data_IF_789604858255
#
_entry.id   IF_789604858255
#
_cell.length_a   1.000
_cell.length_b   1.000
_cell.length_c   1.000
_cell.angle_alpha   90.00
_cell.angle_beta   90.00
_cell.angle_gamma   90.00
#
_symmetry.space_group_name_H-M   'P 1'
#
loop_
_entity.id
_entity.type
_entity.pdbx_description
1 polymer ?
#
# COMPACT_ATOMS: atom_id res chain seq x y z
N UNK A 1 -9.34 11.09 5.80
CA UNK A 1 -8.73 9.99 7.47
C UNK A 1 -7.44 10.09 7.25
N UNK A 2 -6.53 10.11 8.78
CA UNK A 2 -6.01 10.17 9.52
C UNK A 2 -5.29 8.92 9.19
N UNK A 3 -4.02 8.86 8.85
CA UNK A 3 -3.35 7.13 8.35
C UNK A 3 -2.23 7.10 8.95
N UNK A 4 -1.96 8.06 10.17
CA UNK A 4 -0.69 8.22 10.80
C UNK A 4 -0.31 6.87 11.44
N UNK A 5 -0.79 6.60 12.35
CA UNK A 5 -0.88 5.11 13.01
C UNK A 5 -0.94 3.93 12.59
N UNK A 6 -1.58 3.79 11.47
CA UNK A 6 -1.63 2.44 10.19
C UNK A 6 0.21 2.27 9.45
N UNK A 7 0.61 3.42 9.25
CA UNK A 7 1.64 3.40 8.80
C UNK A 7 3.10 3.47 9.97
N UNK A 8 2.26 4.27 11.21
CA UNK A 8 3.44 4.28 12.28
C UNK A 8 3.44 2.83 12.27
N UNK A 9 2.57 1.58 12.61
CA UNK A 9 2.69 0.29 12.91
C UNK A 9 3.32 -0.35 11.81
N UNK A 10 3.05 -0.08 10.83
CA UNK A 10 3.79 -0.79 9.76
C UNK A 10 5.31 -0.86 9.48
N UNK A 11 6.12 0.77 9.77
CA UNK A 11 6.86 0.77 9.62
C UNK A 11 7.78 -0.21 11.13
N UNK A 12 6.81 -0.28 12.03
CA UNK A 12 7.76 -0.29 13.52
C UNK A 12 7.31 -2.03 13.05
N UNK A 13 6.68 -3.17 12.39
CA UNK A 13 6.95 -4.25 12.19
C UNK A 13 8.29 -4.94 11.93
N UNK A 14 8.48 -5.95 12.93
CA UNK A 14 9.71 -6.57 12.61
C UNK A 14 9.57 -7.75 11.94
N UNK A 15 9.07 -7.92 10.67
CA UNK A 15 8.17 -8.94 9.61
C UNK A 15 9.24 -9.25 8.99
N UNK A 16 9.45 -10.59 8.04
CA UNK A 16 10.22 -10.77 6.94
C UNK A 16 9.41 -10.11 5.51
N UNK A 17 8.88 -9.01 5.70
CA UNK A 17 8.18 -8.24 4.75
C UNK A 17 9.19 -8.17 3.10
N UNK A 18 9.72 -7.26 3.07
CA UNK A 18 10.58 -6.78 2.44
C UNK A 18 11.55 -7.89 1.69
N UNK A 19 11.84 -9.05 2.36
CA UNK A 19 13.00 -10.43 2.42
C UNK A 19 12.33 -11.40 1.73
N UNK A 20 10.63 -11.43 1.59
CA UNK A 20 10.14 -12.45 1.26
C UNK A 20 8.75 -12.45 0.88
N UNK A 21 7.88 -12.33 2.30
CA UNK A 21 6.64 -12.10 2.16
C UNK A 21 5.69 -11.47 1.32
N UNK A 22 6.44 -10.51 1.35
CA UNK A 22 5.94 -9.37 0.48
C UNK A 22 6.00 -10.14 -1.54
N UNK A 23 6.92 -10.80 -1.68
CA UNK A 23 7.21 -11.59 -2.73
C UNK A 23 5.99 -12.80 -2.70
N UNK A 24 5.80 -13.54 -1.53
CA UNK A 24 5.33 -14.90 -1.95
C UNK A 24 3.73 -14.18 -1.77
N UNK A 25 3.65 -12.56 -0.97
CA UNK A 25 2.15 -12.20 -1.58
C UNK A 25 1.81 -11.73 -3.11
N UNK A 26 3.06 -11.26 -3.62
CA UNK A 26 2.45 -10.62 -4.99
C UNK A 26 2.32 -12.38 -5.86
N UNK A 27 3.01 -13.39 -5.78
CA UNK A 27 2.39 -14.03 -6.65
C UNK A 27 0.85 -14.82 -6.27
N UNK A 28 0.38 -15.09 -4.75
CA UNK A 28 -0.51 -15.30 -4.55
C UNK A 28 -1.60 -14.08 -5.05
N UNK A 29 -1.20 -12.82 -5.44
CA UNK A 29 -2.33 -12.00 -5.99
C UNK A 29 -2.46 -12.25 -7.56
N UNK A 30 -1.40 -12.70 -8.00
CA UNK A 30 -1.34 -12.56 -9.37
C UNK A 30 -1.97 -13.79 -10.13
N UNK A 31 -2.31 -14.52 -9.29
CA UNK A 31 -3.26 -15.55 -9.77
C UNK A 31 -5.34 -15.21 -9.91
N UNK A 32 -5.11 -14.34 -9.36
CA UNK A 32 -6.44 -13.33 -9.63
C UNK A 32 -6.57 -11.89 -10.15
N UNK A 33 -5.23 -11.66 -10.31
CA UNK A 33 -5.10 -9.80 -10.35
C UNK A 33 -3.98 -9.46 -11.28
N UNK A 34 -4.18 -8.65 -11.76
CA UNK A 34 -3.21 -8.15 -12.33
C UNK A 34 -2.06 -7.25 -11.85
N UNK A 35 -1.11 -7.80 -11.53
CA UNK A 35 -0.02 -7.11 -10.48
C UNK A 35 1.24 -6.63 -11.04
N UNK A 36 1.33 -5.21 -11.48
CA UNK A 36 2.33 -4.76 -11.96
C UNK A 36 3.39 -4.09 -10.75
N UNK A 37 4.73 -5.08 -11.12
CA UNK A 37 5.86 -4.25 -9.96
C UNK A 37 7.37 -4.99 -10.76
N UNK A 38 8.03 -3.95 -10.87
CA UNK A 38 9.30 -4.37 -11.27
C UNK A 38 10.63 -4.21 -10.17
N UNK A 39 10.85 -5.58 -10.11
CA UNK A 39 11.92 -5.97 -8.84
C UNK A 39 13.04 -5.02 -8.53
N UNK A 40 13.66 -4.56 -9.55
CA UNK A 40 14.76 -3.72 -9.89
C UNK A 40 14.77 -2.29 -9.77
N UNK A 41 13.23 -2.07 -10.01
CA UNK A 41 13.00 -0.54 -10.08
C UNK A 41 11.88 -0.09 -9.22
N UNK A 42 11.14 -0.74 -9.09
CA UNK A 42 9.58 -0.52 -7.92
C UNK A 42 9.84 -0.39 -6.75
N UNK A 43 9.55 -0.14 -5.73
CA UNK A 43 9.59 0.23 -4.18
C UNK A 43 7.78 -0.38 -3.77
N UNK A 44 7.04 -0.39 -5.23
CA UNK A 44 5.79 -0.29 -4.65
C UNK A 44 5.05 -1.49 -6.09
N UNK A 45 4.32 -2.46 -5.48
CA UNK A 45 3.28 -2.87 -6.48
C UNK A 45 1.87 -2.66 -6.70
N UNK A 46 1.54 -2.20 -8.17
CA UNK A 46 0.17 -1.95 -8.30
C UNK A 46 -0.87 -3.22 -8.66
N UNK A 47 -2.33 -2.89 -7.89
CA UNK A 47 -2.94 -4.17 -8.00
C UNK A 47 -3.66 -3.36 -8.98
N UNK A 48 -4.43 -4.54 -10.28
CA UNK A 48 -5.60 -3.89 -11.18
C UNK A 48 -6.66 -5.49 -11.25
N UNK A 49 -7.75 -4.93 -11.26
CA UNK A 49 -8.77 -5.83 -11.59
C UNK A 49 -9.45 -5.35 -13.08
N UNK A 50 -9.37 -6.51 -14.09
CA UNK A 50 -9.29 -5.92 -15.38
C UNK A 50 -8.74 -4.55 -15.94
N UNK A 51 -8.94 -3.25 -16.33
CA UNK A 51 -8.36 -2.55 -16.50
C UNK A 51 -8.44 -1.15 -15.64
N UNK A 52 -8.69 -1.51 -14.22
CA UNK A 52 -9.36 -0.55 -12.88
C UNK A 52 -7.92 -0.93 -12.11
N UNK A 53 -7.02 0.41 -11.58
CA UNK A 53 -6.10 -0.03 -10.46
C UNK A 53 -7.15 0.07 -9.27
N UNK A 54 -6.73 -0.85 -8.22
CA UNK A 54 -7.76 -1.02 -7.31
C UNK A 54 -7.02 -1.11 -5.71
N UNK A 55 -5.65 -0.89 -5.77
CA UNK A 55 -4.95 -0.73 -4.63
C UNK A 55 -3.28 -0.79 -4.98
N UNK A 56 -2.29 -0.12 -4.33
CA UNK A 56 -0.63 -0.39 -3.73
C UNK A 56 -0.50 -0.97 -2.24
N UNK A 57 0.90 -1.46 -2.95
CA UNK A 57 1.02 -2.44 -2.23
C UNK A 57 2.68 -2.17 -2.14
N UNK A 58 2.98 -1.42 -0.89
CA UNK A 58 4.88 -1.10 -0.40
C UNK A 58 5.78 -2.57 -0.12
N UNK A 59 6.86 -1.87 -0.85
CA UNK A 59 7.82 -3.14 -0.91
C UNK A 59 8.47 -3.01 0.77
N UNK A 60 8.68 -1.43 1.01
CA UNK A 60 9.64 -1.57 2.54
C UNK A 60 8.95 -1.43 3.64
N UNK A 61 7.51 -1.50 3.74
CA UNK A 61 6.66 -1.84 4.70
C UNK A 61 5.46 -2.21 4.63
N UNK A 62 4.92 -3.00 5.72
CA UNK A 62 3.30 -4.13 5.05
C UNK A 62 2.09 -3.61 4.84
N UNK A 63 2.34 -2.31 3.76
CA UNK A 63 0.87 -1.32 3.51
C UNK A 63 0.52 -1.51 2.74
N UNK A 64 -0.72 -1.60 2.65
CA UNK A 64 -2.03 -1.70 1.50
C UNK A 64 -2.70 -0.68 1.45
N UNK A 65 -2.87 0.08 0.43
CA UNK A 65 -3.97 1.29 0.18
C UNK A 65 -4.65 0.46 -0.96
N UNK A 66 -6.01 0.14 -0.72
CA UNK A 66 -7.11 -0.78 -1.81
C UNK A 66 -8.14 0.17 -1.48
N UNK A 67 -9.01 0.17 -2.36
CA UNK A 67 -10.47 0.35 -2.50
C UNK A 67 -11.49 -0.47 -1.57
N UNK A 68 -12.12 -0.32 -0.83
CA UNK A 68 -13.16 -0.47 0.08
C UNK A 68 -13.98 -1.87 -0.38
N UNK A 69 -14.40 -1.66 -1.83
CA UNK A 69 -14.91 -3.05 -2.41
C UNK A 69 -14.47 -4.25 -2.27
N UNK A 70 -12.68 -4.27 -2.68
CA UNK A 70 -11.81 -5.15 -2.76
C UNK A 70 -11.35 -6.07 -0.88
N UNK A 71 -11.57 -5.23 -0.19
CA UNK A 71 -11.18 -5.10 1.59
C UNK A 71 -10.90 -6.60 2.16
N UNK A 72 -12.42 -7.24 1.88
CA UNK A 72 -13.14 -8.20 2.52
C UNK A 72 -12.70 -9.60 2.03
N UNK A 73 -12.32 -9.57 0.40
CA UNK A 73 -11.95 -10.56 -0.68
C UNK A 73 -10.52 -10.75 -0.11
N UNK A 74 -9.68 -9.22 -0.19
CA UNK A 74 -8.15 -9.53 -0.37
C UNK A 74 -7.50 -9.83 1.17
N UNK A 75 -8.30 -9.35 1.91
CA UNK A 75 -8.33 -9.78 3.44
C UNK A 75 -8.12 -11.54 3.89
N UNK A 76 -9.26 -12.19 2.86
CA UNK A 76 -9.38 -13.28 3.14
C UNK A 76 -8.26 -14.39 2.81
N UNK A 77 -8.09 -13.61 1.08
CA UNK A 77 -6.61 -14.36 0.57
C UNK A 77 -5.48 -14.16 0.77
N UNK A 78 -5.16 -13.24 2.01
CA UNK A 78 -4.06 -12.57 2.91
C UNK A 78 -4.43 -13.07 4.11
N UNK A 79 -4.68 -14.04 4.32
CA UNK A 79 -4.89 -14.37 5.82
C UNK A 79 -4.21 -14.59 6.90
N UNK A 80 -3.02 -15.21 5.90
CA UNK A 80 -1.89 -15.65 6.73
C UNK A 80 -1.05 -14.49 7.13
N UNK A 81 -0.90 -13.23 6.53
CA UNK A 81 -0.83 -12.13 6.48
C UNK A 81 -1.30 -10.96 7.06
N UNK A 82 -2.16 -11.34 8.68
CA UNK A 82 -2.73 -10.25 9.41
C UNK A 82 -2.23 -9.44 9.91
N UNK A 83 -0.83 -9.51 9.94
CA UNK A 83 0.20 -7.76 10.34
C UNK A 83 0.10 -7.00 9.03
N UNK A 84 -0.63 -6.93 8.00
CA UNK A 84 -0.33 -5.95 7.12
C UNK A 84 -1.27 -5.01 7.15
N UNK A 85 -0.87 -3.56 7.38
CA UNK A 85 -1.53 -2.57 7.39
C UNK A 85 -2.28 -2.15 6.54
N UNK A 86 -3.63 -2.68 6.43
CA UNK A 86 -4.97 -2.48 5.23
C UNK A 86 -5.43 -0.55 5.07
N UNK A 87 -4.75 0.30 4.18
CA UNK A 87 -5.21 2.03 4.29
C UNK A 87 -6.75 1.45 3.31
N UNK A 88 -7.91 1.57 3.98
CA UNK A 88 -8.90 0.75 3.21
C UNK A 88 -9.76 2.44 2.70
N UNK A 89 -10.00 2.64 1.51
CA UNK A 89 -10.04 3.62 1.14
C UNK A 89 -11.73 4.13 0.02
N UNK A 90 -11.72 4.56 0.53
CA UNK A 90 -13.71 4.70 -1.36
C UNK A 90 -13.36 4.50 -2.37
N UNK A 91 -12.11 5.91 -2.72
CA UNK A 91 -11.43 5.76 -4.08
C UNK A 91 -10.35 5.46 -4.00
N UNK A 92 -8.87 4.85 -4.80
CA UNK A 92 -7.82 5.48 -5.41
C UNK A 92 -7.31 6.93 -5.38
N UNK A 93 -8.73 7.48 -5.81
CA UNK A 93 -8.00 8.87 -6.83
C UNK A 93 -8.85 10.07 -5.14
N UNK A 94 -9.50 9.69 -4.27
CA UNK A 94 -10.49 10.47 -4.05
C UNK A 94 -9.14 10.98 -2.63
N UNK A 95 -9.32 12.61 -2.68
CA UNK A 95 -8.28 12.77 -1.53
C UNK A 95 -8.86 13.24 -0.92
N UNK A 96 -8.58 12.62 0.75
CA UNK A 96 -8.81 13.22 1.41
C UNK A 96 -8.22 12.65 2.78
N UNK A 97 -6.72 11.68 2.43
CA UNK A 97 -5.71 11.06 3.27
C UNK A 97 -4.92 12.14 3.89
N UNK A 98 -4.54 12.00 4.99
CA UNK A 98 -3.67 13.18 5.77
C UNK A 98 -2.47 11.80 6.86
N UNK A 99 -1.47 12.52 7.15
CA UNK A 99 -0.30 11.89 7.62
C UNK A 99 0.02 12.84 8.47
N UNK A 100 0.65 12.37 9.64
CA UNK A 100 1.90 12.98 10.50
C UNK A 100 3.21 14.00 9.38
N UNK A 101 3.14 15.05 9.80
CA UNK A 101 4.69 15.17 8.79
C UNK A 101 5.97 14.92 9.35
N UNK A 102 5.79 14.72 10.58
CA UNK A 102 7.27 14.33 10.64
C UNK A 102 7.72 13.06 10.44
N UNK A 103 6.82 11.85 10.67
CA UNK A 103 6.91 10.23 10.31
C UNK A 103 6.74 10.50 8.77
N UNK A 104 5.82 10.83 8.10
CA UNK A 104 6.17 10.99 6.49
C UNK A 104 7.23 11.00 5.93
N UNK A 105 8.25 12.80 6.58
CA UNK A 105 9.72 12.99 5.96
C UNK A 105 10.51 12.15 6.24
N UNK A 106 10.55 11.17 7.10
CA UNK A 106 11.23 10.12 7.74
C UNK A 106 11.71 9.03 7.27
N UNK A 107 10.43 8.51 6.61
CA UNK A 107 10.49 7.49 5.96
C UNK A 107 9.82 6.96 4.87
N UNK A 108 9.60 8.48 3.88
CA UNK A 108 8.57 8.21 2.68
C UNK A 108 9.54 9.66 1.78
N UNK A 109 8.84 9.32 0.30
CA UNK A 109 9.64 10.38 -0.17
C UNK A 109 8.62 11.47 -0.58
N UNK A 110 9.58 12.69 -0.44
CA UNK A 110 8.63 14.48 -0.46
C UNK A 110 7.59 14.27 -1.32
N UNK A 111 6.45 14.49 -0.54
CA UNK A 111 5.22 15.33 -1.21
C UNK A 111 4.44 16.80 -0.45
N UNK A 112 4.01 17.24 -1.31
CA UNK A 112 3.78 18.71 -1.51
C UNK A 112 2.44 19.02 -0.52
N UNK A 113 1.65 17.63 -0.39
CA UNK A 113 0.53 18.27 0.78
C UNK A 113 0.06 16.58 0.94
N UNK A 114 0.80 16.49 2.63
CA UNK A 114 0.44 15.01 3.26
C UNK A 114 -0.84 15.85 4.00
N UNK A 115 -1.08 16.78 3.92
CA UNK A 115 -2.77 16.80 5.10
C UNK A 115 -3.61 16.42 4.14
N UNK A 116 -3.60 16.44 3.05
CA UNK A 116 -4.84 15.99 1.96
C UNK A 116 -4.74 15.71 0.57
N UNK A 117 -4.65 13.86 0.64
CA UNK A 117 -3.80 13.30 -0.30
C UNK A 117 -4.93 12.23 -0.94
N UNK A 118 -4.56 11.59 -1.82
CA UNK A 118 -5.30 10.28 -2.36
C UNK A 118 -4.30 8.85 -2.01
N UNK A 119 -4.59 7.68 -2.31
CA UNK A 119 -3.87 6.59 -2.61
C UNK A 119 -2.95 7.47 -3.50
N UNK A 120 -3.28 7.47 -5.03
CA UNK A 120 -2.70 7.60 -5.91
C UNK A 120 -1.68 8.71 -6.12
N UNK A 121 -1.77 9.54 -5.56
CA UNK A 121 -0.48 10.65 -4.67
C UNK A 121 0.22 10.07 -4.37
N UNK A 122 -0.51 9.21 -3.21
CA UNK A 122 0.86 8.78 -2.11
C UNK A 122 1.63 7.82 -2.87
N UNK A 123 1.63 6.77 -3.90
CA UNK A 123 1.85 5.72 -4.80
C UNK A 123 3.08 6.55 -5.90
N UNK A 124 2.59 7.72 -6.43
CA UNK A 124 2.87 8.47 -7.16
C UNK A 124 4.55 9.14 -6.83
N UNK A 125 4.14 9.76 -5.76
CA UNK A 125 5.59 10.72 -5.01
C UNK A 125 6.49 9.22 -4.48
N UNK A 126 6.05 8.23 -4.01
CA UNK A 126 7.24 7.19 -3.26
C UNK A 126 7.88 6.19 -4.37
N UNK A 127 7.44 5.63 -5.38
CA UNK A 127 7.92 4.83 -6.56
C UNK A 127 8.94 5.20 -6.97
N UNK A 128 9.66 5.63 -6.68
CA UNK A 128 10.83 6.66 -7.59
C UNK A 128 12.69 5.67 -6.27
#
# INVERSE_FOLDING_TARGET
MDITNLVKKAINLNVNWKHGDFYEMIEILSIRYIVNYEINEEKIAMIQVENEIIGFIFLNYPLFFIENKYLLQLKKELEKYDYIQFINVDSIYHKYLSIDENLYNTYFDYMDNIDIFSAQDFYFYNVT
#
